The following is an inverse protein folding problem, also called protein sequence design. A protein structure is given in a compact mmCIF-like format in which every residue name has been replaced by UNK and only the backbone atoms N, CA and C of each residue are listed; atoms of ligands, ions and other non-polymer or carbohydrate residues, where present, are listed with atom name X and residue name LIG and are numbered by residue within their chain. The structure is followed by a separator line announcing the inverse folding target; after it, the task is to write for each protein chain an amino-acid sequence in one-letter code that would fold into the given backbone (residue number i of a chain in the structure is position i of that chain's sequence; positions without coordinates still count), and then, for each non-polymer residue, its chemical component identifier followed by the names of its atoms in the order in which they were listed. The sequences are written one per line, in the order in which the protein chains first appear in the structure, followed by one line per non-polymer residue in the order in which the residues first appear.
data_IF_779966975538
#
_entry.id   IF_779966975538
#
_cell.length_a   1.000
_cell.length_b   1.000
_cell.length_c   1.000
_cell.angle_alpha   90.00
_cell.angle_beta   90.00
_cell.angle_gamma   90.00
#
_symmetry.space_group_name_H-M   'P 1'
#
loop_
_entity.id
_entity.type
_entity.pdbx_description
1 polymer ?
#
# COMPACT_ATOMS: atom_id res chain seq x y z
N UNK A 1 30.73 25.07 -8.86
CA UNK A 1 30.09 25.04 -8.05
C UNK A 1 28.91 24.61 -9.29
N UNK A 2 28.84 24.80 -10.54
CA UNK A 2 27.80 24.06 -11.23
C UNK A 2 27.43 22.45 -10.74
N UNK A 3 28.32 22.06 -11.39
CA UNK A 3 28.73 20.49 -11.12
C UNK A 3 27.70 20.06 -10.02
N UNK A 4 28.25 20.68 -9.11
CA UNK A 4 28.08 19.97 -7.97
C UNK A 4 26.64 20.32 -7.70
N UNK A 5 26.09 21.39 -7.93
CA UNK A 5 24.89 21.39 -7.68
C UNK A 5 23.80 20.71 -8.15
N UNK A 6 24.40 20.40 -9.88
CA UNK A 6 23.90 19.39 -11.00
C UNK A 6 23.64 17.87 -10.06
N UNK A 7 24.54 17.50 -9.49
CA UNK A 7 24.79 16.32 -8.69
C UNK A 7 23.52 15.82 -7.79
N UNK A 8 24.02 17.33 -6.98
CA UNK A 8 22.60 17.16 -5.66
C UNK A 8 20.99 17.12 -6.60
N UNK A 9 21.21 17.77 -7.57
CA UNK A 9 19.48 17.81 -7.70
C UNK A 9 19.40 16.82 -8.45
N UNK A 10 20.41 15.78 -9.36
CA UNK A 10 20.16 14.47 -9.53
C UNK A 10 20.12 13.13 -8.79
N UNK A 11 20.57 13.27 -7.86
CA UNK A 11 20.49 12.45 -6.32
C UNK A 11 19.01 12.96 -5.46
N UNK A 12 18.54 13.74 -5.56
CA UNK A 12 16.94 14.24 -5.46
C UNK A 12 15.94 13.54 -5.88
N UNK A 13 16.35 13.71 -7.02
CA UNK A 13 15.18 12.65 -8.11
C UNK A 13 15.53 11.31 -8.23
N UNK A 14 16.79 10.57 -8.18
CA UNK A 14 16.78 9.22 -7.70
C UNK A 14 16.13 8.62 -6.66
N UNK A 15 16.05 9.59 -5.69
CA UNK A 15 15.25 9.09 -4.09
C UNK A 15 13.81 9.34 -4.98
N UNK A 16 13.20 10.31 -5.58
CA UNK A 16 11.66 10.37 -5.98
C UNK A 16 10.99 9.40 -6.41
N UNK A 17 12.10 8.99 -7.91
CA UNK A 17 11.73 7.84 -8.51
C UNK A 17 11.78 6.16 -7.62
N UNK A 18 12.49 6.16 -6.59
CA UNK A 18 12.36 4.81 -6.02
C UNK A 18 11.10 5.16 -4.97
N UNK A 19 10.64 6.00 -4.57
CA UNK A 19 9.36 6.12 -3.85
C UNK A 19 8.49 6.26 -4.90
N UNK A 20 8.50 6.79 -5.71
CA UNK A 20 7.01 6.33 -6.81
C UNK A 20 7.26 5.25 -7.11
N UNK A 21 7.52 4.22 -6.72
CA UNK A 21 7.48 2.81 -7.52
C UNK A 21 6.85 2.34 -7.10
N UNK A 22 6.32 2.45 -5.73
CA UNK A 22 5.17 1.93 -4.60
C UNK A 22 3.85 2.88 -5.67
N UNK A 23 3.54 3.47 -6.53
CA UNK A 23 2.15 3.60 -6.87
C UNK A 23 1.68 3.12 -7.51
N UNK A 24 0.46 3.12 -7.54
CA UNK A 24 -0.28 1.78 -8.63
C UNK A 24 -1.63 1.32 -7.83
N UNK A 25 -2.26 0.61 -9.23
CA UNK A 25 -3.53 -0.11 -8.56
C UNK A 25 -2.62 -1.61 -8.56
N UNK A 26 -2.80 -2.01 -7.53
CA UNK A 26 -2.50 -3.81 -7.11
C UNK A 26 -3.77 -4.15 -7.68
N UNK A 27 -3.93 -5.95 -8.26
CA UNK A 27 -5.33 -6.97 -7.93
C UNK A 27 -4.82 -7.86 -6.92
N UNK A 28 -5.49 -8.39 -6.18
CA UNK A 28 -5.10 -9.15 -5.47
C UNK A 28 -6.35 -10.07 -4.40
N UNK A 29 -6.36 -10.55 -3.47
CA UNK A 29 -7.05 -11.11 -2.52
C UNK A 29 -6.62 -10.53 -1.12
N UNK A 30 -7.68 -10.35 -0.74
CA UNK A 30 -7.80 -10.28 0.96
C UNK A 30 -8.39 -11.73 1.39
N UNK A 31 -7.65 -12.47 2.67
CA UNK A 31 -8.09 -12.98 3.04
C UNK A 31 -8.71 -12.81 4.78
N UNK A 32 -9.97 -13.31 5.36
CA UNK A 32 -10.56 -13.23 6.76
C UNK A 32 -9.97 -13.95 7.14
N UNK A 33 -10.40 -14.18 8.82
CA UNK A 33 -10.01 -14.89 9.67
C UNK A 33 -10.62 -16.37 9.36
N UNK A 34 -11.00 -16.67 8.58
CA UNK A 34 -11.90 -18.25 8.31
C UNK A 34 -11.18 -18.80 7.31
N UNK A 35 -10.18 -17.75 7.04
CA UNK A 35 -9.57 -18.07 5.64
C UNK A 35 -9.73 -18.01 4.31
N UNK A 36 -11.21 -17.57 4.44
CA UNK A 36 -12.16 -17.32 2.89
C UNK A 36 -11.50 -16.29 2.63
N UNK A 37 -11.25 -15.96 0.70
CA UNK A 37 -10.43 -15.13 0.12
C UNK A 37 -11.30 -14.17 -1.09
N UNK A 38 -11.43 -12.96 -0.88
CA UNK A 38 -11.30 -12.07 -1.99
C UNK A 38 -11.24 -11.35 -2.35
N UNK A 39 -11.74 -11.29 -3.78
CA UNK A 39 -11.31 -9.95 -4.62
C UNK A 39 -10.60 -8.75 -3.86
N UNK A 40 -9.78 -7.65 -4.04
CA UNK A 40 -9.18 -6.88 -3.57
C UNK A 40 -8.53 -6.14 -4.74
N UNK A 41 -9.23 -4.77 -5.06
CA UNK A 41 -8.15 -3.95 -5.69
C UNK A 41 -7.67 -2.77 -4.48
N UNK A 42 -6.26 -2.42 -4.73
CA UNK A 42 -5.13 -2.02 -3.62
C UNK A 42 -4.82 -0.62 -4.27
N UNK A 43 -5.13 0.39 -4.23
CA UNK A 43 -4.69 1.88 -5.04
C UNK A 43 -3.53 2.67 -3.97
N UNK A 44 -2.26 2.61 -4.39
CA UNK A 44 -1.65 2.88 -2.95
C UNK A 44 -1.11 4.49 -4.01
N UNK A 45 -0.78 5.16 -2.90
CA UNK A 45 -0.28 6.77 -3.69
C UNK A 45 0.77 7.52 -2.81
N UNK A 46 1.91 8.17 -3.56
CA UNK A 46 2.77 8.87 -2.69
C UNK A 46 2.55 10.38 -2.94
N UNK A 47 2.30 10.92 -2.18
CA UNK A 47 1.92 12.61 -2.68
C UNK A 47 3.47 13.08 -2.61
N UNK A 48 3.60 14.49 -2.95
CA UNK A 48 4.81 15.39 -3.05
C UNK A 48 5.40 15.01 -2.16
N UNK A 49 4.47 15.81 -1.32
CA UNK A 49 5.02 16.02 0.57
C UNK A 49 5.36 14.25 1.26
N UNK A 50 6.11 12.95 0.68
CA UNK A 50 6.09 11.98 1.18
C UNK A 50 5.05 11.40 1.99
N UNK A 51 3.89 11.69 1.57
CA UNK A 51 2.98 10.96 2.62
C UNK A 51 2.26 9.81 1.47
N UNK A 52 1.88 8.57 2.00
CA UNK A 52 1.58 7.51 1.69
C UNK A 52 0.10 7.27 2.30
N UNK A 53 -0.90 7.25 0.93
CA UNK A 53 -1.85 7.10 1.13
C UNK A 53 -2.77 6.55 -0.22
N UNK A 54 -4.23 5.86 -0.16
CA UNK A 54 -4.54 5.52 -0.82
C UNK A 54 -5.97 5.00 -0.43
N UNK A 55 -6.40 3.93 -1.36
CA UNK A 55 -7.95 3.26 -1.25
C UNK A 55 -7.82 1.86 -1.43
N UNK A 56 -8.97 0.96 -1.30
CA UNK A 56 -9.37 0.01 -1.64
C UNK A 56 -10.74 -0.31 -1.39
N UNK A 57 -10.80 -1.60 -2.57
CA UNK A 57 -12.09 -1.76 -2.73
C UNK A 57 -12.11 -3.57 -2.78
N UNK A 58 -13.17 -4.15 -2.14
CA UNK A 58 -13.49 -5.67 -2.37
C UNK A 58 -14.69 -5.90 -2.37
N UNK A 59 -15.42 -7.13 -2.72
CA UNK A 59 -16.37 -7.73 -3.06
C UNK A 59 -16.79 -8.58 -1.58
N UNK A 60 -17.91 -8.45 -1.09
CA UNK A 60 -18.29 -9.77 0.40
C UNK A 60 -19.65 -9.33 0.12
N UNK A 61 -20.31 -11.11 0.17
CA UNK A 61 -21.38 -10.97 0.32
C UNK A 61 -22.55 -9.72 -0.86
N UNK A 62 -21.33 -10.33 -2.19
CA UNK A 62 -22.50 -9.20 -3.29
C UNK A 62 -22.34 -8.10 -3.02
N UNK A 63 -21.64 -7.55 -2.26
CA UNK A 63 -21.97 -6.11 -2.19
C UNK A 63 -20.35 -5.23 -2.32
N UNK A 64 -19.93 -4.52 -2.83
CA UNK A 64 -18.68 -3.75 -2.94
C UNK A 64 -18.56 -3.00 -1.67
N UNK A 65 -17.26 -2.96 -1.28
CA UNK A 65 -16.94 -2.78 0.24
C UNK A 65 -15.52 -1.70 0.17
N UNK A 66 -15.93 -0.40 0.40
CA UNK A 66 -14.65 0.51 0.11
C UNK A 66 -13.76 1.36 1.47
N UNK A 67 -12.48 1.40 1.71
CA UNK A 67 -11.84 2.01 2.55
C UNK A 67 -10.58 2.46 1.84
N UNK A 68 -10.19 3.44 2.83
CA UNK A 68 -8.75 4.72 2.39
C UNK A 68 -8.02 3.76 3.13
N UNK A 69 -6.64 4.00 2.94
CA UNK A 69 -5.67 4.00 3.64
C UNK A 69 -4.88 5.50 3.87
N UNK A 70 -4.33 5.47 4.99
CA UNK A 70 -3.66 6.79 5.65
C UNK A 70 -3.00 6.24 6.01
N UNK A 71 -1.38 7.59 6.88
CA UNK A 71 -0.32 7.63 7.91
C UNK A 71 0.76 6.11 7.26
N UNK A 72 0.84 5.91 6.04
CA UNK A 72 2.10 5.45 6.05
C UNK A 72 3.17 5.12 6.13
N UNK A 73 3.68 4.41 6.30
CA UNK A 73 5.19 4.44 7.33
C UNK A 73 6.02 3.22 5.98
N UNK A 74 6.65 3.90 5.52
CA UNK A 74 7.77 3.33 4.67
C UNK A 74 9.46 3.09 4.84
N UNK A 75 9.41 1.36 5.13
CA UNK A 75 10.90 1.50 5.59
C UNK A 75 11.65 0.12 4.90
N UNK A 76 12.40 0.53 3.35
CA UNK A 76 12.81 -0.38 2.56
C UNK A 76 11.64 -0.73 1.68
N UNK A 77 11.39 -2.34 1.48
CA UNK A 77 10.31 -2.63 1.08
C UNK A 77 8.83 -2.96 1.73
N UNK A 78 8.99 -2.92 3.00
CA UNK A 78 8.25 -2.73 3.95
C UNK A 78 7.41 -1.62 3.71
N UNK A 79 6.36 -1.79 4.04
CA UNK A 79 5.07 -0.35 4.13
C UNK A 79 3.80 -0.78 5.44
N UNK A 80 4.16 -0.26 6.67
CA UNK A 80 2.72 -0.41 7.37
C UNK A 80 2.13 1.21 7.45
N UNK A 81 0.39 0.81 7.03
CA UNK A 81 -0.18 1.57 6.71
C UNK A 81 -1.68 1.20 7.54
N UNK A 82 -2.63 2.24 7.73
CA UNK A 82 -3.71 1.74 8.40
C UNK A 82 -4.82 2.45 7.28
N UNK A 83 -5.67 1.32 7.40
CA UNK A 83 -7.11 1.38 6.75
C UNK A 83 -8.17 1.61 7.81
N UNK A 84 -9.27 2.24 7.19
CA UNK A 84 -10.25 2.60 7.70
C UNK A 84 -11.49 2.43 6.60
N UNK A 85 -12.96 1.82 7.33
CA UNK A 85 -13.97 1.72 6.55
C UNK A 85 -15.05 2.39 7.24
N UNK A 86 -16.47 2.18 6.99
CA UNK A 86 -17.55 3.07 7.53
C UNK A 86 -17.20 3.16 9.21
N UNK A 87 -17.68 1.76 9.42
CA UNK A 87 -17.31 1.52 11.17
C UNK A 87 -16.09 0.58 11.47
N UNK A 88 -15.04 0.18 10.51
CA UNK A 88 -13.70 -0.42 11.07
C UNK A 88 -12.83 0.25 10.93
N UNK A 89 -11.79 -0.34 11.47
CA UNK A 89 -10.23 0.26 11.46
C UNK A 89 -9.31 -1.02 11.67
N UNK A 90 -8.43 -0.34 11.30
CA UNK A 90 -7.06 -1.20 11.46
C UNK A 90 -6.05 -1.02 10.53
N UNK A 91 -4.64 -1.75 10.44
CA UNK A 91 -3.82 -1.92 10.17
C UNK A 91 -3.11 -2.79 9.15
N UNK A 92 -2.06 -2.42 8.25
CA UNK A 92 -2.07 -3.57 7.00
C UNK A 92 -0.24 -2.87 6.96
N UNK A 93 -0.03 -4.24 7.07
CA UNK A 93 1.79 -4.41 7.10
C UNK A 93 1.98 -5.62 5.92
N UNK A 94 2.78 -4.72 4.65
CA UNK A 94 3.11 -5.80 3.58
C UNK A 94 4.33 -5.04 3.24
N UNK A 95 5.13 -6.14 2.56
CA UNK A 95 6.23 -6.50 1.95
C UNK A 95 6.05 -6.29 0.65
N UNK A 96 6.88 -5.32 -0.56
CA UNK A 96 6.88 -5.34 -1.41
C UNK A 96 7.97 -6.21 -2.48
N UNK A 97 8.13 -6.47 -3.49
CA UNK A 97 9.18 -7.27 -4.51
C UNK A 97 9.80 -6.28 -4.50
N UNK A 98 11.10 -6.80 -5.37
CA UNK A 98 12.18 -5.86 -5.37
C UNK A 98 12.25 -4.99 -6.83
N UNK A 99 10.71 -5.02 -7.49
CA UNK A 99 10.26 -4.35 -8.68
C UNK A 99 9.46 -3.48 -8.54
N UNK A 100 8.66 -3.54 -7.11
CA UNK A 100 7.41 -2.97 -6.84
C UNK A 100 6.14 -3.22 -7.44
N UNK A 101 6.13 -4.52 -7.94
CA UNK A 101 5.47 -4.76 -8.95
C UNK A 101 4.30 -5.68 -7.91
N UNK A 102 4.01 -6.34 -6.98
CA UNK A 102 3.46 -7.29 -6.18
C UNK A 102 4.07 -7.24 -4.80
N UNK A 103 3.02 -6.91 -3.80
CA UNK A 103 3.29 -6.82 -2.15
C UNK A 103 2.34 -8.48 -1.98
N UNK A 104 2.94 -8.75 -0.51
CA UNK A 104 2.07 -9.74 0.49
C UNK A 104 2.18 -9.16 1.54
N UNK A 105 1.49 -9.74 2.36
CA UNK A 105 1.31 -9.00 3.71
C UNK A 105 -0.02 -9.30 4.69
N UNK A 106 -0.36 -8.75 5.82
CA UNK A 106 -1.34 -9.23 6.49
C UNK A 106 -1.88 -8.00 7.28
N UNK A 107 -3.32 -7.93 7.37
CA UNK A 107 -4.14 -6.91 7.75
C UNK A 107 -4.34 -7.45 9.56
N UNK A 108 -4.66 -6.57 10.02
CA UNK A 108 -5.83 -6.72 11.24
C UNK A 108 -6.55 -5.79 11.95
N UNK A 109 -7.52 -6.01 12.86
CA UNK A 109 -8.57 -4.98 14.01
C UNK A 109 -8.42 -5.33 14.78
N UNK A 110 -9.50 -5.22 15.59
CA UNK A 110 -9.59 -5.75 16.82
C UNK A 110 -9.35 -7.27 17.15
N UNK A 111 -10.48 -7.63 16.35
CA UNK A 111 -11.02 -9.37 16.42
C UNK A 111 -10.86 -10.28 15.25
N UNK A 112 -10.50 -9.44 14.32
CA UNK A 112 -9.86 -9.73 12.82
C UNK A 112 -8.33 -9.70 12.31
N UNK A 113 -8.15 -10.62 12.10
CA UNK A 113 -6.79 -10.58 10.66
C UNK A 113 -6.63 -11.52 9.64
N UNK A 114 -5.80 -11.29 8.80
CA UNK A 114 -5.75 -12.36 7.58
C UNK A 114 -4.53 -11.63 6.40
N UNK A 115 -4.18 -12.50 5.24
CA UNK A 115 -3.12 -12.00 4.35
C UNK A 115 -3.86 -10.92 3.38
N UNK A 116 -3.16 -10.38 3.21
CA UNK A 116 -3.52 -9.17 1.99
C UNK A 116 -2.25 -9.11 1.05
N UNK A 117 -2.92 -9.30 -0.72
CA UNK A 117 -2.01 -9.45 -1.65
C UNK A 117 -2.03 -8.65 -2.71
N UNK A 118 -1.14 -8.11 -3.50
CA UNK A 118 -1.83 -7.30 -4.87
C UNK A 118 -0.64 -7.55 -5.76
N UNK A 119 -1.11 -7.15 -7.12
CA UNK A 119 -0.06 -7.36 -8.02
C UNK A 119 -0.49 -6.80 -9.27
N UNK A 120 0.46 -5.34 -9.74
CA UNK A 120 0.19 -4.23 -10.62
C UNK A 120 0.12 -5.47 -12.14
#
# INVERSE_FOLDING_TARGET
MFKFITLFVFLLSTYVLADEKINGIYIGEIEDKYKNTYPVTTNLEITDAGVIKGQYEYKYGGKNWNGIFYDGKFSGKDLLIYWKEESRQGWLAINFDEKYASFSGTWGSTNNNGNWSGKK
#
